data_IF_026108462862
#
_entry.id   IF_026108462862
#
_cell.length_a   1.000
_cell.length_b   1.000
_cell.length_c   1.000
_cell.angle_alpha   90.00
_cell.angle_beta   90.00
_cell.angle_gamma   90.00
#
_symmetry.space_group_name_H-M   'P 1'
#
loop_
_entity.id
_entity.type
_entity.pdbx_description
1 polymer ?
#
# COMPACT_ATOMS: atom_id res chain seq x y z
N UNK A 1 -12.02 1.29 -7.16
CA UNK A 1 -13.32 0.26 -5.95
C UNK A 1 -12.71 -1.23 -5.97
N UNK A 2 -12.86 -1.60 -4.57
CA UNK A 2 -12.44 -3.08 -4.66
C UNK A 2 -13.67 -3.35 -4.33
N UNK A 3 -14.50 -3.76 -5.87
CA UNK A 3 -15.51 -4.75 -5.58
C UNK A 3 -16.03 -5.60 -4.63
N UNK A 4 -15.81 -5.54 -3.06
CA UNK A 4 -16.25 -6.54 -2.32
C UNK A 4 -17.45 -6.07 -1.35
N UNK A 5 -18.19 -6.67 -1.40
CA UNK A 5 -19.61 -6.48 0.07
C UNK A 5 -19.16 -7.31 0.93
N UNK A 6 -17.76 -7.79 1.28
CA UNK A 6 -17.35 -8.58 1.75
C UNK A 6 -16.18 -7.91 2.70
N UNK A 7 -16.71 -7.84 4.05
CA UNK A 7 -15.27 -7.02 4.95
C UNK A 7 -14.05 -7.67 4.91
N UNK A 8 -12.85 -7.56 4.87
CA UNK A 8 -11.24 -8.26 4.42
C UNK A 8 -11.60 -9.62 5.45
N UNK A 9 -11.91 -9.34 6.98
CA UNK A 9 -11.74 -10.24 8.03
C UNK A 9 -12.44 -11.29 7.75
N UNK A 10 -14.17 -11.44 7.13
CA UNK A 10 -14.98 -12.32 6.84
C UNK A 10 -14.50 -13.51 5.71
N UNK A 11 -13.86 -12.76 5.23
CA UNK A 11 -13.17 -14.23 3.42
C UNK A 11 -12.41 -14.82 4.05
N UNK A 12 -11.49 -14.49 5.01
CA UNK A 12 -10.39 -15.48 5.57
C UNK A 12 -9.18 -15.05 4.21
N UNK A 13 -9.18 -14.39 3.49
CA UNK A 13 -8.27 -14.22 2.24
C UNK A 13 -7.12 -13.11 2.44
N UNK A 14 -5.76 -13.80 2.66
CA UNK A 14 -4.92 -12.64 3.48
C UNK A 14 -4.72 -11.51 2.09
N UNK A 15 -4.13 -10.53 2.12
CA UNK A 15 -4.09 -9.67 1.33
C UNK A 15 -2.40 -9.71 1.37
N UNK A 16 -2.04 -9.89 -0.09
CA UNK A 16 -0.59 -9.74 0.02
C UNK A 16 0.20 -8.21 -0.92
N UNK A 17 0.63 -7.58 -0.52
CA UNK A 17 1.38 -5.96 -1.07
C UNK A 17 2.66 -6.02 -1.79
N UNK A 18 2.89 -6.43 -3.23
CA UNK A 18 4.35 -6.77 -3.16
C UNK A 18 4.63 -4.87 -3.86
N UNK A 19 5.65 -4.27 -2.87
CA UNK A 19 5.94 -2.53 -3.31
C UNK A 19 7.30 -2.47 -3.64
N UNK A 20 7.41 -1.99 -5.04
CA UNK A 20 9.09 -1.29 -5.77
C UNK A 20 9.04 -0.15 -5.63
N UNK A 21 9.91 0.33 -5.15
CA UNK A 21 10.38 1.95 -4.97
C UNK A 21 11.51 2.36 -5.80
N UNK A 22 11.75 2.92 -6.78
CA UNK A 22 12.66 3.10 -7.07
C UNK A 22 12.19 4.76 -7.46
N UNK A 23 13.91 5.54 -8.23
CA UNK A 23 13.60 7.11 -8.19
C UNK A 23 12.30 7.90 -9.24
N UNK A 24 12.23 6.84 -10.28
CA UNK A 24 11.63 7.61 -11.27
C UNK A 24 10.27 6.46 -11.17
N UNK A 25 9.73 5.34 -10.60
CA UNK A 25 8.82 4.68 -10.49
C UNK A 25 8.17 3.48 -9.38
N UNK A 26 6.81 4.30 -9.02
CA UNK A 26 6.48 3.49 -7.73
C UNK A 26 5.13 2.56 -8.49
N UNK A 27 5.82 1.51 -7.48
CA UNK A 27 4.41 0.43 -8.45
C UNK A 27 4.04 -0.34 -6.86
N UNK A 28 2.97 -0.77 -7.29
CA UNK A 28 2.72 -1.87 -6.18
C UNK A 28 1.55 -2.66 -7.07
N UNK A 29 1.83 -4.34 -6.56
CA UNK A 29 1.04 -5.93 -6.82
C UNK A 29 -0.27 -5.54 -5.04
N UNK A 30 -1.33 -5.47 -5.46
CA UNK A 30 -2.05 -6.06 -3.97
C UNK A 30 -2.94 -7.35 -4.74
N UNK A 31 -2.61 -8.34 -4.39
CA UNK A 31 -3.48 -9.64 -4.25
C UNK A 31 -4.39 -9.90 -2.68
N UNK A 32 -5.97 -10.02 -3.40
CA UNK A 32 -7.06 -10.46 -2.71
C UNK A 32 -7.32 -11.77 -2.89
N UNK A 33 -7.47 -13.19 -2.33
CA UNK A 33 -7.60 -14.23 -3.14
C UNK A 33 -7.06 -14.43 -4.11
N UNK A 34 -8.13 -14.33 -5.31
CA UNK A 34 -7.64 -14.79 -6.84
C UNK A 34 -7.53 -13.07 -7.54
N UNK A 35 -7.87 -12.42 -7.10
CA UNK A 35 -8.17 -10.96 -7.35
C UNK A 35 -6.63 -10.21 -7.25
N UNK A 36 -6.16 -9.53 -8.59
CA UNK A 36 -4.77 -8.88 -8.54
C UNK A 36 -4.87 -7.60 -9.01
N UNK A 37 -4.24 -6.22 -8.61
CA UNK A 37 -4.69 -4.98 -8.37
C UNK A 37 -3.30 -4.58 -8.77
N UNK A 38 -3.37 -3.83 -9.69
CA UNK A 38 -1.63 -3.24 -10.02
C UNK A 38 -2.08 -1.47 -9.76
N UNK A 39 -0.64 -1.13 -8.80
CA UNK A 39 -1.29 0.47 -8.90
C UNK A 39 0.27 1.26 -9.52
N UNK A 40 0.32 2.48 -9.89
CA UNK A 40 0.98 3.09 -10.62
C UNK A 40 0.64 4.24 -9.49
N UNK A 41 2.28 4.82 -8.34
CA UNK A 41 2.05 5.61 -7.62
C UNK A 41 3.24 6.63 -8.38
N UNK A 42 2.30 8.28 -7.57
CA UNK A 42 3.39 9.40 -7.83
C UNK A 42 3.39 9.44 -6.64
N UNK A 43 4.77 10.21 -6.32
CA UNK A 43 5.35 10.69 -4.61
C UNK A 43 4.32 12.36 -4.59
N UNK A 44 3.67 12.77 -3.49
CA UNK A 44 3.36 13.85 -3.01
C UNK A 44 4.79 14.43 -2.06
N UNK A 45 5.54 15.56 -3.27
CA UNK A 45 6.24 16.49 -2.93
C UNK A 45 7.68 15.97 -2.33
N UNK A 46 8.50 16.14 -1.58
CA UNK A 46 9.64 15.46 -1.26
C UNK A 46 9.12 14.29 -0.48
N UNK A 47 9.92 13.54 -0.13
CA UNK A 47 10.53 12.38 0.28
C UNK A 47 11.16 12.85 1.80
N UNK A 48 10.59 12.28 2.82
CA UNK A 48 11.03 13.21 4.18
C UNK A 48 11.80 11.64 4.79
N UNK A 49 12.68 11.56 5.97
CA UNK A 49 12.90 10.55 6.00
C UNK A 49 12.00 9.82 6.98
N UNK A 50 11.13 10.26 7.95
CA UNK A 50 10.17 9.38 7.86
C UNK A 50 8.45 8.94 7.55
N UNK A 51 8.18 10.05 6.19
CA UNK A 51 6.96 10.11 6.02
C UNK A 51 7.00 10.06 4.03
N UNK A 52 6.65 9.04 3.45
CA UNK A 52 6.00 8.78 2.54
C UNK A 52 5.02 9.16 1.74
N UNK A 53 4.59 10.17 0.91
CA UNK A 53 3.07 10.14 0.50
C UNK A 53 3.24 9.89 -0.99
N UNK A 54 1.60 9.10 -1.31
CA UNK A 54 1.62 8.75 -2.41
C UNK A 54 0.59 8.59 -3.17
N UNK A 55 0.27 8.81 -4.22
CA UNK A 55 -1.05 8.93 -4.90
C UNK A 55 -1.47 7.84 -6.15
N UNK A 56 -2.32 6.81 -6.48
CA UNK A 56 -2.60 6.12 -7.25
C UNK A 56 -2.71 6.84 -8.65
N UNK A 57 -2.51 7.06 -10.31
CA UNK A 57 -2.56 7.52 -11.01
C UNK A 57 -3.88 7.51 -11.30
N UNK A 58 -3.95 6.24 -11.38
CA UNK A 58 -5.13 5.86 -12.29
C UNK A 58 -6.86 5.11 -11.04
N UNK A 59 -6.51 5.50 -9.93
CA UNK A 59 -7.70 5.09 -9.37
C UNK A 59 -7.35 6.38 -7.58
N UNK A 60 -8.46 6.39 -7.36
CA UNK A 60 -9.20 7.23 -6.22
C UNK A 60 -8.41 6.88 -5.09
N UNK A 61 -7.27 6.40 -5.04
CA UNK A 61 -6.30 6.32 -3.43
C UNK A 61 -5.32 7.01 -3.46
N UNK A 62 -4.79 7.29 -2.31
CA UNK A 62 -4.13 7.78 -1.34
C UNK A 62 -3.40 7.62 -0.08
N UNK A 63 -1.63 7.33 -0.62
CA UNK A 63 -1.77 6.76 1.26
C UNK A 63 -0.67 7.42 1.72
N UNK A 64 -0.26 7.39 2.76
CA UNK A 64 1.01 7.35 3.85
C UNK A 64 1.65 6.48 4.65
N UNK A 65 2.85 6.28 4.20
CA UNK A 65 3.58 5.51 4.69
C UNK A 65 4.77 6.83 6.05
N UNK A 66 4.39 5.61 7.46
CA UNK A 66 5.19 6.56 8.50
C UNK A 66 5.99 5.73 9.25
N UNK A 67 6.78 6.00 10.28
CA UNK A 67 7.44 4.97 11.41
C UNK A 67 8.15 4.17 10.46
N UNK A 68 8.59 3.62 9.39
CA UNK A 68 9.31 3.00 8.59
C UNK A 68 11.16 2.79 9.02
N UNK A 69 10.55 0.84 9.42
CA UNK A 69 11.77 0.40 9.86
C UNK A 69 12.39 -0.55 9.22
N UNK A 70 13.81 -1.47 9.48
CA UNK A 70 13.67 -2.10 8.46
C UNK A 70 12.99 -3.55 8.27
N UNK A 71 12.13 -3.68 9.12
CA UNK A 71 10.61 -4.60 9.43
C UNK A 71 9.85 -4.48 9.04
N UNK A 72 9.22 -3.12 9.23
CA UNK A 72 8.28 -2.64 9.32
C UNK A 72 7.47 -1.13 9.09
N UNK A 73 6.48 -1.17 8.79
CA UNK A 73 5.91 0.65 8.75
C UNK A 73 4.57 0.53 8.81
N UNK A 74 3.88 1.62 9.18
CA UNK A 74 2.75 2.11 9.38
C UNK A 74 2.03 2.77 8.09
N UNK A 75 0.84 2.13 7.19
CA UNK A 75 0.43 2.32 6.08
C UNK A 75 -1.53 2.70 6.70
N UNK A 76 -1.36 4.05 6.11
CA UNK A 76 -2.63 4.86 6.06
C UNK A 76 -3.10 5.08 4.77
N UNK A 77 -4.29 4.29 4.57
CA UNK A 77 -4.77 4.41 3.03
C UNK A 77 -6.14 4.78 2.44
N UNK A 78 -6.73 6.26 2.31
CA UNK A 78 -7.70 6.89 2.26
C UNK A 78 -8.36 6.99 0.59
N UNK A 79 -9.16 7.32 0.42
CA UNK A 79 -9.87 8.07 -1.08
C UNK A 79 -9.37 9.22 -0.92
N UNK A 80 -8.86 9.75 -2.03
CA UNK A 80 -8.60 11.14 -2.51
C UNK A 80 -9.36 11.71 -2.38
N UNK A 81 -10.81 11.83 -2.77
CA UNK A 81 -11.87 12.56 -2.76
C UNK A 81 -12.24 12.80 -1.32
N UNK A 82 -12.43 11.53 -0.50
CA UNK A 82 -12.91 11.41 0.89
C UNK A 82 -12.17 10.82 1.60
N UNK A 83 -11.09 11.91 1.95
CA UNK A 83 -10.15 11.87 3.69
C UNK A 83 -11.03 11.26 4.90
N UNK A 84 -12.43 11.10 5.17
CA UNK A 84 -13.13 10.68 5.89
C UNK A 84 -13.37 9.39 6.39
N UNK A 85 -12.78 8.45 5.44
CA UNK A 85 -12.72 7.43 5.11
C UNK A 85 -11.82 6.92 5.12
N UNK A 86 -11.30 5.34 5.82
CA UNK A 86 -10.16 4.63 6.12
C UNK A 86 -10.18 3.69 5.37
N UNK A 87 -9.25 3.42 4.09
CA UNK A 87 -9.60 2.04 3.24
C UNK A 87 -8.72 0.81 4.10
N UNK A 88 -7.73 1.58 4.74
CA UNK A 88 -6.36 0.66 5.89
C UNK A 88 -5.98 1.86 6.86
N UNK A 89 -5.74 0.95 7.91
CA UNK A 89 -4.37 1.42 8.61
C UNK A 89 -4.03 0.90 9.72
N UNK A 90 -2.71 0.54 9.45
CA UNK A 90 -1.93 -0.46 10.28
C UNK A 90 -0.79 -0.57 10.04
N UNK A 91 -0.03 -1.14 10.72
CA UNK A 91 1.50 -1.97 10.38
C UNK A 91 1.36 -2.92 9.74
N UNK A 92 2.07 -2.72 8.76
CA UNK A 92 2.31 -3.96 7.60
C UNK A 92 3.80 -4.13 7.77
N UNK A 93 4.18 -5.30 7.60
CA UNK A 93 5.77 -6.10 7.74
C UNK A 93 6.19 -6.63 6.54
N UNK A 94 6.86 -6.22 6.02
CA UNK A 94 7.97 -6.25 5.05
C UNK A 94 8.53 -7.38 4.84
N UNK A 95 8.30 -7.91 4.25
CA UNK A 95 8.20 -9.51 3.89
C UNK A 95 9.77 -9.80 3.26
N UNK A 96 10.62 -10.22 3.36
CA UNK A 96 11.96 -10.45 2.90
C UNK A 96 12.04 -11.82 2.84
N UNK A 97 12.04 -11.17 0.81
CA UNK A 97 12.47 -12.37 -0.13
C UNK A 97 12.85 -13.54 0.50
N UNK A 98 12.38 -14.64 -0.38
CA UNK A 98 13.23 -16.19 0.39
C UNK A 98 14.89 -16.15 -0.27
N UNK A 99 15.29 -15.19 -1.40
CA UNK A 99 16.20 -14.98 -1.74
C UNK A 99 17.33 -13.94 -0.93
N UNK A 100 16.87 -13.76 0.54
CA UNK A 100 17.38 -12.36 1.44
C UNK A 100 18.46 -13.35 2.45
N UNK A 101 18.75 -13.91 1.29
CA UNK A 101 20.48 -15.05 2.35
C UNK A 101 21.56 -14.63 1.22
N UNK A 102 22.22 -13.15 1.42
CA UNK A 102 23.34 -12.67 0.51
C UNK A 102 23.20 -11.10 1.06
#
# INVERSE_FOLDING_TARGET
>A
MIPSFTEPYESGDETLVIWKFQENQIKSVFSRGKSKYQFHWSVEGDILCDRIKLFANDEDWECEIQAMTKERFHLHVVPKQDKTKILFSGVVTKKKGILSFF
#
